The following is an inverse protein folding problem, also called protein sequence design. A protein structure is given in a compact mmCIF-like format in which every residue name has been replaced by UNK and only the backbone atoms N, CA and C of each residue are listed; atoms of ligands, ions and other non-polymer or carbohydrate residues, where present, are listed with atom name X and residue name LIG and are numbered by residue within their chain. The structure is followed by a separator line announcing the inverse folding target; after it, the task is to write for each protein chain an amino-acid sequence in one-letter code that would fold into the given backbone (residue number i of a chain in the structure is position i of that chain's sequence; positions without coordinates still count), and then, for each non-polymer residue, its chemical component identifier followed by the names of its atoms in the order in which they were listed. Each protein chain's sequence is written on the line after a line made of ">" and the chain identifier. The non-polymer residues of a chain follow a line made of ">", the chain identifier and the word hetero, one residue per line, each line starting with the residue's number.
data_IF_582449405271
#
_entry.id   IF_582449405271
#
_cell.length_a   1.000
_cell.length_b   1.000
_cell.length_c   1.000
_cell.angle_alpha   90.00
_cell.angle_beta   90.00
_cell.angle_gamma   90.00
#
_symmetry.space_group_name_H-M   'P 1'
#
loop_
_entity.id
_entity.type
_entity.pdbx_description
1 polymer ?
#
# COMPACT_ATOMS: atom_id res chain seq x y z
N UNK A 1 -23.07 14.32 -5.01
CA UNK A 1 -23.87 14.01 -3.57
C UNK A 1 -24.19 12.70 -3.81
N UNK A 2 -25.75 12.34 -4.41
CA UNK A 2 -25.85 11.17 -5.19
C UNK A 2 -25.26 9.92 -5.70
N UNK A 3 -24.17 10.32 -6.33
CA UNK A 3 -23.33 9.52 -7.13
C UNK A 3 -21.95 8.78 -6.13
N UNK A 4 -21.62 9.38 -5.05
CA UNK A 4 -21.04 9.17 -4.06
C UNK A 4 -21.37 8.38 -2.92
N UNK A 5 -22.55 8.68 -2.74
CA UNK A 5 -23.38 7.48 -1.94
C UNK A 5 -23.57 6.31 -2.21
N UNK A 6 -24.12 6.05 -3.91
CA UNK A 6 -24.22 4.71 -4.37
C UNK A 6 -22.64 4.25 -4.67
N UNK A 7 -21.57 5.41 -4.69
CA UNK A 7 -20.48 4.62 -4.81
C UNK A 7 -19.42 3.81 -3.75
N UNK A 8 -20.06 4.45 -2.46
CA UNK A 8 -19.19 4.33 -1.36
C UNK A 8 -20.38 2.74 -0.63
N UNK A 9 -21.70 2.93 -0.54
CA UNK A 9 -22.52 2.02 -0.08
C UNK A 9 -22.53 0.95 -1.31
N UNK A 10 -21.69 1.02 -2.52
CA UNK A 10 -21.53 -0.32 -3.20
C UNK A 10 -20.22 -0.94 -2.64
N UNK A 11 -19.40 -0.35 -2.49
CA UNK A 11 -17.97 -0.62 -2.29
C UNK A 11 -18.16 -1.10 -0.46
N UNK A 12 -18.53 -0.48 0.22
CA UNK A 12 -18.67 -1.28 1.43
C UNK A 12 -19.74 -2.53 1.50
N UNK A 13 -20.74 -2.84 0.85
CA UNK A 13 -21.57 -3.66 0.90
C UNK A 13 -20.56 -4.97 -0.39
N UNK A 14 -19.97 -4.73 -1.04
CA UNK A 14 -18.55 -5.70 -1.71
C UNK A 14 -17.74 -6.17 -0.67
N UNK A 15 -17.37 -5.26 0.04
CA UNK A 15 -16.80 -5.67 1.12
C UNK A 15 -16.93 -6.38 2.32
N UNK A 16 -18.42 -6.36 2.25
CA UNK A 16 -18.68 -6.57 3.82
C UNK A 16 -19.06 -8.39 3.28
N UNK A 17 -19.81 -8.52 1.84
CA UNK A 17 -19.68 -9.86 1.05
C UNK A 17 -18.34 -10.96 0.98
N UNK A 18 -17.47 -10.21 0.40
CA UNK A 18 -16.22 -10.69 0.46
C UNK A 18 -15.25 -11.04 1.93
N UNK A 19 -16.14 -10.30 2.98
CA UNK A 19 -15.25 -10.55 4.21
C UNK A 19 -16.44 -11.43 4.56
N UNK A 20 -17.51 -12.00 4.36
CA UNK A 20 -18.66 -12.63 4.91
C UNK A 20 -18.09 -13.88 4.16
N UNK A 21 -17.55 -14.03 2.85
CA UNK A 21 -17.54 -15.30 2.59
C UNK A 21 -15.69 -15.67 2.60
N UNK A 22 -15.03 -15.14 2.73
CA UNK A 22 -13.46 -14.79 3.71
C UNK A 22 -13.99 -15.56 4.62
N UNK A 23 -14.56 -15.06 5.50
CA UNK A 23 -14.76 -15.33 7.38
C UNK A 23 -15.94 -16.95 7.28
N UNK A 24 -16.53 -17.45 5.86
CA UNK A 24 -17.53 -18.55 5.98
C UNK A 24 -16.28 -19.36 4.89
N UNK A 25 -16.00 -19.44 4.20
CA UNK A 25 -14.42 -20.22 3.95
C UNK A 25 -13.91 -20.77 5.32
N UNK A 26 -13.81 -21.89 5.47
CA UNK A 26 -13.53 -22.52 6.36
C UNK A 26 -12.44 -22.90 5.99
N UNK A 27 -11.39 -21.84 5.84
CA UNK A 27 -9.94 -21.95 5.58
C UNK A 27 -9.08 -22.36 7.21
N UNK A 28 -9.65 -22.64 8.58
CA UNK A 28 -9.20 -23.34 9.37
C UNK A 28 -9.53 -24.55 9.05
N UNK A 29 -10.93 -24.95 8.68
CA UNK A 29 -10.72 -26.85 9.05
C UNK A 29 -10.49 -27.30 8.26
N UNK A 30 -10.58 -26.90 7.11
CA UNK A 30 -10.07 -27.33 5.32
C UNK A 30 -8.72 -27.53 5.88
N UNK A 31 -7.84 -26.24 6.34
CA UNK A 31 -6.57 -26.57 6.45
C UNK A 31 -6.02 -27.52 7.04
N UNK A 32 -6.30 -27.64 8.36
CA UNK A 32 -5.89 -28.66 8.89
C UNK A 32 -6.56 -30.47 8.97
N UNK A 33 -7.09 -30.56 7.64
CA UNK A 33 -7.60 -31.91 7.27
C UNK A 33 -6.59 -32.06 6.04
N UNK A 34 -6.62 -31.39 5.07
CA UNK A 34 -5.58 -31.30 3.91
C UNK A 34 -4.02 -31.37 4.07
N UNK A 35 -3.91 -31.99 5.11
CA UNK A 35 -1.91 -31.79 5.16
C UNK A 35 -1.35 -32.47 4.29
N UNK A 36 -2.11 -33.52 3.81
CA UNK A 36 -1.76 -34.49 2.65
C UNK A 36 -1.31 -34.35 0.95
N UNK A 37 -2.14 -32.93 0.96
CA UNK A 37 -2.24 -32.84 -0.30
C UNK A 37 -1.53 -30.62 -0.59
N UNK A 38 -0.49 -30.88 -0.69
CA UNK A 38 0.35 -29.24 -0.35
C UNK A 38 0.15 -29.51 -2.12
N UNK A 39 -0.67 -28.45 -2.41
CA UNK A 39 -0.66 -28.08 -3.73
C UNK A 39 0.76 -27.44 -4.17
N UNK A 40 1.63 -27.91 -5.32
CA UNK A 40 3.09 -27.48 -5.18
C UNK A 40 2.93 -26.09 -5.76
N UNK A 41 2.00 -25.32 -5.89
CA UNK A 41 2.07 -23.92 -5.65
C UNK A 41 1.74 -23.16 -4.54
N UNK A 42 1.83 -24.01 -3.45
CA UNK A 42 1.25 -23.53 -2.08
C UNK A 42 2.74 -23.79 -1.74
N UNK A 43 3.23 -24.88 -2.11
CA UNK A 43 5.27 -25.33 -1.49
C UNK A 43 5.69 -24.18 -2.52
N UNK A 44 5.33 -24.02 -3.74
CA UNK A 44 6.85 -23.10 -4.20
C UNK A 44 6.51 -21.61 -3.65
N UNK A 45 5.02 -20.99 -3.44
CA UNK A 45 4.86 -19.76 -2.65
C UNK A 45 5.52 -19.66 -1.13
N UNK A 46 5.14 -20.64 -0.60
CA UNK A 46 4.85 -20.42 0.93
C UNK A 46 6.31 -21.07 1.42
N UNK A 47 6.94 -22.28 0.75
CA UNK A 47 8.21 -22.91 1.60
C UNK A 47 9.27 -23.11 0.75
N UNK A 48 9.09 -22.45 -0.69
CA UNK A 48 10.80 -21.96 -1.28
C UNK A 48 11.06 -20.20 -1.21
N UNK A 49 9.51 -19.31 -1.17
CA UNK A 49 10.09 -17.96 -1.64
C UNK A 49 8.77 -17.58 -1.02
N UNK A 50 8.94 -17.84 0.67
CA UNK A 50 7.78 -17.27 1.71
C UNK A 50 7.67 -15.86 1.61
N UNK A 51 8.65 -15.24 1.65
CA UNK A 51 8.61 -13.59 1.56
C UNK A 51 8.66 -13.03 -0.29
N UNK A 52 9.80 -13.65 -0.94
CA UNK A 52 9.57 -12.84 -2.38
C UNK A 52 8.35 -12.84 -3.14
N UNK A 53 7.87 -14.07 -3.09
CA UNK A 53 6.21 -14.35 -3.92
C UNK A 53 5.44 -13.10 -3.19
N UNK A 54 4.49 -13.23 -2.24
CA UNK A 54 3.96 -12.30 -1.96
C UNK A 54 4.34 -10.71 -1.76
N UNK A 55 5.72 -10.49 -1.38
CA UNK A 55 6.04 -8.97 -1.79
C UNK A 55 5.91 -8.54 -3.37
N UNK A 56 6.35 -9.29 -4.46
CA UNK A 56 5.99 -8.99 -5.87
C UNK A 56 4.59 -9.22 -6.47
N UNK A 57 3.83 -10.18 -5.83
CA UNK A 57 2.47 -10.25 -5.93
C UNK A 57 1.38 -8.95 -5.58
N UNK A 58 1.73 -8.20 -4.63
CA UNK A 58 1.42 -7.31 -3.60
C UNK A 58 1.60 -5.81 -4.56
N UNK A 59 2.78 -5.78 -4.95
CA UNK A 59 3.37 -4.73 -5.76
C UNK A 59 2.51 -5.14 -7.47
N UNK A 60 2.59 -6.38 -7.97
CA UNK A 60 1.99 -6.35 -9.34
C UNK A 60 0.57 -5.86 -9.22
N UNK A 61 -0.27 -6.35 -7.73
CA UNK A 61 -1.88 -5.88 -7.51
C UNK A 61 -2.20 -4.74 -7.38
N UNK A 62 -1.11 -3.68 -6.69
CA UNK A 62 -0.92 -2.17 -6.65
C UNK A 62 -0.70 -1.37 -7.98
N UNK A 63 -0.36 -2.05 -8.97
CA UNK A 63 0.12 -1.39 -10.09
C UNK A 63 -0.65 -1.02 -10.78
N UNK A 64 -2.13 -1.08 -11.14
CA UNK A 64 -2.96 -0.45 -11.72
C UNK A 64 -3.63 0.60 -10.59
N UNK A 65 -3.48 0.64 -9.20
CA UNK A 65 -3.64 2.26 -8.69
C UNK A 65 -3.01 2.96 -8.79
N UNK A 66 -1.49 2.61 -9.21
CA UNK A 66 0.17 3.48 -8.91
C UNK A 66 -0.21 4.33 -10.63
N UNK A 67 -0.64 3.45 -11.75
CA UNK A 67 -0.80 4.01 -12.96
C UNK A 67 -2.01 5.10 -12.73
N UNK A 68 -3.53 4.83 -12.26
CA UNK A 68 -4.44 5.55 -12.39
C UNK A 68 -4.54 6.44 -11.47
N UNK A 69 -3.42 6.57 -10.14
CA UNK A 69 -3.34 7.83 -9.34
C UNK A 69 -2.39 8.80 -9.29
N UNK A 70 -1.51 8.50 -10.23
CA UNK A 70 -0.10 8.99 -11.13
C UNK A 70 -0.36 10.70 -10.69
N UNK A 71 0.63 11.30 -10.11
CA UNK A 71 2.06 11.05 -9.55
C UNK A 71 1.61 10.51 -8.51
N UNK A 72 0.57 10.23 -7.62
CA UNK A 72 -0.14 10.36 -6.32
C UNK A 72 -0.84 10.78 -5.89
N UNK A 73 -1.95 10.51 -4.82
CA UNK A 73 -2.42 11.32 -3.87
C UNK A 73 -1.66 12.10 -2.59
N UNK A 74 -1.87 13.14 -2.42
CA UNK A 74 -1.52 13.79 -0.87
C UNK A 74 -3.09 14.39 -0.29
N UNK A 75 -2.62 13.89 1.01
CA UNK A 75 -3.84 14.14 1.38
C UNK A 75 -3.82 15.55 2.45
N UNK A 76 -4.70 16.19 3.25
CA UNK A 76 -4.07 17.89 3.51
C UNK A 76 -3.44 17.52 4.83
N UNK A 77 -3.40 16.62 5.49
CA UNK A 77 -1.76 16.47 6.51
C UNK A 77 -0.92 16.20 6.13
N UNK A 78 -0.95 15.26 5.00
CA UNK A 78 0.76 15.40 4.20
C UNK A 78 1.11 16.53 3.34
N UNK A 79 -0.16 17.70 2.63
CA UNK A 79 0.51 19.00 2.41
C UNK A 79 0.92 19.74 3.57
N UNK A 80 0.44 19.89 4.69
CA UNK A 80 0.95 20.54 5.70
C UNK A 80 2.36 20.16 6.15
N UNK A 81 2.20 18.66 6.34
CA UNK A 81 3.76 18.03 6.30
C UNK A 81 4.57 18.81 5.52
N UNK A 82 4.82 18.41 4.13
CA UNK A 82 5.62 18.88 3.39
C UNK A 82 5.93 20.68 3.46
N UNK A 83 4.94 21.27 3.46
CA UNK A 83 4.77 22.76 4.06
C UNK A 83 6.17 23.16 5.04
N UNK A 84 5.56 22.41 5.84
CA UNK A 84 6.76 22.34 7.17
C UNK A 84 8.53 21.61 7.11
N UNK A 85 8.07 20.85 6.37
CA UNK A 85 9.59 20.30 5.83
C UNK A 85 10.51 21.07 4.77
N UNK A 86 9.50 22.03 3.98
CA UNK A 86 10.15 23.34 3.44
C UNK A 86 10.27 24.28 3.99
N UNK A 87 10.16 24.44 5.39
CA UNK A 87 9.62 25.77 5.76
C UNK A 87 8.62 26.75 5.73
N UNK A 88 7.81 26.44 4.79
CA UNK A 88 7.12 27.71 4.15
C UNK A 88 5.62 27.57 5.76
N UNK A 89 5.44 27.02 6.58
CA UNK A 89 5.20 26.91 8.02
C UNK A 89 6.32 26.54 8.77
N UNK A 90 5.57 26.83 10.49
CA UNK A 90 6.26 26.33 11.59
C UNK A 90 6.05 24.81 11.51
N UNK A 91 7.25 24.71 11.80
CA UNK A 91 7.13 22.94 12.44
C UNK A 91 6.59 22.36 12.80
N UNK A 92 5.56 21.70 13.24
CA UNK A 92 4.89 21.07 14.10
C UNK A 92 5.27 19.25 14.77
N UNK A 93 5.15 18.96 15.93
CA UNK A 93 5.57 17.52 16.28
C UNK A 93 3.77 16.83 15.70
N UNK A 94 2.92 17.64 14.83
CA UNK A 94 2.23 16.71 14.52
C UNK A 94 2.29 15.68 13.76
N UNK A 95 3.59 15.98 12.60
CA UNK A 95 3.55 14.77 11.43
C UNK A 95 4.83 13.97 12.18
N UNK A 96 4.93 12.39 11.59
CA UNK A 96 6.14 11.76 11.59
C UNK A 96 7.10 12.49 10.84
N UNK A 97 8.13 13.17 11.68
CA UNK A 97 9.15 13.63 10.89
C UNK A 97 10.31 12.83 9.68
N UNK A 98 10.21 11.93 10.38
CA UNK A 98 10.50 10.63 9.32
C UNK A 98 9.86 10.44 7.63
N UNK A 99 8.89 10.75 7.50
CA UNK A 99 7.87 10.68 6.23
C UNK A 99 7.91 12.60 5.82
N UNK A 100 8.43 12.91 6.57
CA UNK A 100 7.98 14.61 5.97
C UNK A 100 9.21 14.63 5.78
N UNK A 101 10.04 14.19 6.04
CA UNK A 101 11.97 14.22 5.46
C UNK A 101 11.97 13.70 3.99
N UNK A 102 11.54 12.38 3.88
CA UNK A 102 11.81 11.43 3.38
C UNK A 102 10.78 12.01 1.95
N UNK A 103 9.96 12.49 1.93
CA UNK A 103 9.24 13.00 1.36
C UNK A 103 9.63 14.81 0.85
N UNK A 104 10.39 15.27 1.38
CA UNK A 104 11.20 16.58 0.98
C UNK A 104 12.37 16.35 0.34
N UNK A 105 12.86 14.94 0.65
CA UNK A 105 14.10 14.51 -0.53
C UNK A 105 13.92 13.91 -1.61
N UNK A 106 12.40 13.26 -1.39
CA UNK A 106 11.98 13.19 -2.68
C UNK A 106 11.90 13.81 -3.91
N UNK A 107 10.81 15.31 -3.27
CA UNK A 107 10.48 16.32 -4.39
C UNK A 107 11.64 17.08 -4.51
N UNK A 108 13.07 17.16 -3.56
CA UNK A 108 13.84 17.91 -3.87
C UNK A 108 14.79 17.16 -4.94
N UNK A 109 14.77 15.62 -5.38
CA UNK A 109 15.10 15.14 -6.56
C UNK A 109 14.67 15.08 -7.51
N UNK A 110 12.79 15.32 -7.34
CA UNK A 110 12.28 15.61 -8.56
C UNK A 110 12.59 16.85 -9.00
N UNK A 111 12.97 18.01 -8.16
CA UNK A 111 13.09 19.90 -8.85
C UNK A 111 14.60 19.57 -9.71
N UNK A 112 15.14 19.05 -9.13
CA UNK A 112 16.80 18.52 -9.89
C UNK A 112 16.69 17.92 -11.60
N UNK A 113 15.77 16.90 -11.14
CA UNK A 113 15.11 16.70 -12.43
C UNK A 113 14.08 17.29 -13.66
N UNK A 114 13.80 18.41 -12.76
CA UNK A 114 13.20 19.90 -13.56
C UNK A 114 11.40 19.81 -13.44
N UNK A 115 11.08 18.79 -12.83
CA UNK A 115 9.92 18.24 -12.53
C UNK A 115 9.43 17.52 -11.09
N UNK A 116 8.74 18.42 -10.31
CA UNK A 116 8.24 18.43 -8.97
C UNK A 116 7.74 16.83 -8.73
N UNK A 117 6.55 16.83 -9.70
CA UNK A 117 5.90 15.45 -9.89
C UNK A 117 6.39 14.38 -10.11
N UNK A 118 7.36 14.30 -10.68
CA UNK A 118 8.25 13.40 -10.20
C UNK A 118 8.53 12.80 -8.53
N UNK A 119 8.81 13.81 -7.97
CA UNK A 119 9.11 13.95 -7.10
C UNK A 119 8.16 13.21 -6.17
N UNK A 120 6.80 13.49 -6.00
CA UNK A 120 5.64 13.37 -5.43
C UNK A 120 5.75 11.66 -5.91
N UNK A 121 5.79 10.94 -6.93
CA UNK A 121 5.86 10.02 -7.67
C UNK A 121 6.93 9.29 -6.77
N UNK A 122 7.59 9.32 -6.70
CA UNK A 122 9.14 8.51 -6.25
C UNK A 122 9.25 8.79 -4.60
N UNK A 123 8.05 9.47 -3.91
CA UNK A 123 7.66 9.94 -2.70
C UNK A 123 6.92 8.18 -2.51
N UNK A 124 5.66 8.02 -3.76
CA UNK A 124 4.77 7.35 -3.10
C UNK A 124 5.32 5.88 -3.65
N UNK A 125 6.15 5.88 -4.51
CA UNK A 125 6.68 4.70 -4.99
C UNK A 125 7.74 4.06 -3.75
N UNK A 126 8.40 4.72 -3.03
CA UNK A 126 9.06 4.30 -1.86
C UNK A 126 8.16 3.50 -0.84
N UNK A 127 7.14 4.56 -0.45
CA UNK A 127 6.22 3.89 0.32
C UNK A 127 5.66 2.48 0.01
N UNK A 128 5.49 2.86 -1.17
CA UNK A 128 4.61 1.27 -1.90
C UNK A 128 5.52 0.44 -1.72
N UNK A 129 6.72 0.23 -1.82
CA UNK A 129 7.88 -0.96 -1.53
C UNK A 129 8.14 -1.13 -0.15
N UNK A 130 8.08 0.10 1.06
CA UNK A 130 8.21 -0.05 2.09
C UNK A 130 6.35 -0.76 2.80
N UNK A 131 5.55 -0.62 2.43
CA UNK A 131 4.33 -1.64 2.84
C UNK A 131 4.23 -2.65 2.28
N UNK A 132 4.89 -2.86 1.03
CA UNK A 132 4.96 -4.26 0.84
C UNK A 132 5.79 -5.14 1.38
N UNK A 133 6.94 -4.61 1.56
CA UNK A 133 8.09 -5.32 2.42
C UNK A 133 7.25 -5.82 3.75
N UNK A 134 7.22 -4.89 4.51
CA UNK A 134 6.19 -4.97 6.25
C UNK A 134 5.03 -5.98 5.73
N UNK A 135 4.01 -6.21 4.59
CA UNK A 135 3.27 -6.78 4.61
C UNK A 135 3.14 -8.45 3.83
N UNK A 136 4.87 -8.24 3.26
CA UNK A 136 5.07 -9.67 2.85
C UNK A 136 5.89 -10.46 4.42
N UNK A 137 6.51 -9.47 5.11
CA UNK A 137 6.78 -10.22 6.42
C UNK A 137 5.90 -10.72 7.37
N UNK A 138 4.82 -9.81 7.65
CA UNK A 138 3.65 -10.29 8.44
C UNK A 138 3.32 -11.65 7.83
N UNK A 139 3.17 -11.85 6.81
CA UNK A 139 2.44 -13.01 5.88
C UNK A 139 3.59 -14.50 5.99
N UNK A 140 4.83 -14.08 6.72
CA UNK A 140 5.64 -14.85 6.85
C UNK A 140 5.92 -15.19 8.43
N UNK A 141 5.27 -14.78 9.26
CA UNK A 141 5.24 -14.93 10.25
C UNK A 141 4.19 -15.51 11.24
#
# INVERSE_FOLDING_TARGET
>A
MIKTIIVLGGMSSFFAVLLYKVYSFDFWENGVREHNKTSKVNTFIFDKHPWGIPFVLLIVCWLPYIVYLFPGTISWDGLEALCGAFRYMTWTNHHPAISSWLMKIAISAGRKIGNETYGFFLYNIIQIILQAAVFAEVLVC
#
